data_IF_660572177408
#
_entry.id   IF_660572177408
#
_cell.length_a   1.000
_cell.length_b   1.000
_cell.length_c   1.000
_cell.angle_alpha   90.00
_cell.angle_beta   90.00
_cell.angle_gamma   90.00
#
_symmetry.space_group_name_H-M   'P 1'
#
loop_
_entity.id
_entity.type
_entity.pdbx_description
1 polymer ?
#
# COMPACT_ATOMS: atom_id res chain seq x y z
N UNK A 1 -11.28 4.16 2.49
CA UNK A 1 -10.53 3.28 1.77
C UNK A 1 -9.33 2.79 2.57
N UNK A 2 -9.45 1.66 3.29
CA UNK A 2 -8.77 1.52 5.29
C UNK A 2 -7.40 1.85 4.45
N UNK A 3 -7.18 0.68 3.95
CA UNK A 3 -5.32 1.08 3.32
C UNK A 3 -4.69 2.29 2.72
N UNK A 4 -4.99 3.02 2.44
CA UNK A 4 -4.65 4.35 1.90
C UNK A 4 -4.80 5.08 3.14
N UNK A 5 -5.75 5.18 3.55
CA UNK A 5 -5.69 6.00 5.05
C UNK A 5 -4.77 5.88 6.09
N UNK A 6 -4.50 4.00 6.24
CA UNK A 6 -3.71 3.37 7.18
C UNK A 6 -1.92 4.10 6.20
N UNK A 7 -1.44 4.20 5.09
CA UNK A 7 -0.27 4.52 4.13
C UNK A 7 -0.16 6.34 4.96
N UNK A 8 -1.56 7.03 4.68
CA UNK A 8 -1.32 8.31 4.81
C UNK A 8 -1.29 8.66 6.05
N UNK A 9 -1.15 7.93 7.13
CA UNK A 9 -1.51 7.56 8.51
C UNK A 9 0.09 7.27 8.74
N UNK A 10 1.15 7.09 7.53
CA UNK A 10 2.70 6.53 7.67
C UNK A 10 2.72 5.37 8.77
N UNK A 11 1.59 4.82 8.55
CA UNK A 11 1.59 2.80 9.34
C UNK A 11 2.71 2.37 7.98
N UNK A 12 3.35 1.29 8.92
CA UNK A 12 4.13 0.55 8.27
C UNK A 12 3.42 -0.91 7.56
N UNK A 13 3.75 -1.03 6.38
CA UNK A 13 2.86 -2.47 5.90
C UNK A 13 2.83 -3.31 6.36
N UNK A 14 4.02 -3.78 7.73
CA UNK A 14 3.22 -5.35 8.40
C UNK A 14 2.62 -5.01 8.98
N UNK A 15 2.31 -3.96 9.47
CA UNK A 15 1.25 -3.92 10.54
C UNK A 15 0.14 -3.63 10.22
N UNK A 16 -0.38 -2.88 8.78
CA UNK A 16 -1.54 -2.71 7.90
C UNK A 16 -1.42 -4.24 7.48
N UNK A 17 -0.85 -4.78 7.21
CA UNK A 17 -0.77 -6.46 6.89
C UNK A 17 -1.70 -7.19 8.51
N UNK A 18 -1.17 -6.97 9.78
CA UNK A 18 -1.56 -7.81 10.69
C UNK A 18 -3.36 -6.97 11.10
N UNK A 19 -3.46 -5.56 10.55
CA UNK A 19 -4.76 -5.28 10.72
C UNK A 19 -5.77 -5.95 10.05
N UNK A 20 -5.23 -5.79 8.81
CA UNK A 20 -6.10 -6.86 7.64
C UNK A 20 -6.29 -8.00 7.75
N UNK A 21 -5.37 -9.06 8.55
CA UNK A 21 -5.18 -10.14 8.59
C UNK A 21 -4.37 -10.75 6.72
N UNK A 22 -3.87 -10.03 6.26
CA UNK A 22 -3.14 -10.85 5.20
C UNK A 22 -1.95 -10.65 5.09
N UNK A 23 -1.03 -11.40 3.89
CA UNK A 23 0.40 -11.33 3.39
C UNK A 23 0.55 -10.52 3.82
N UNK A 24 2.21 -10.08 4.85
CA UNK A 24 2.83 -9.17 4.38
C UNK A 24 3.31 -8.95 3.09
N UNK A 25 3.27 -9.76 1.66
CA UNK A 25 3.91 -9.37 0.47
C UNK A 25 2.63 -8.46 0.14
N UNK A 26 1.29 -9.07 0.14
CA UNK A 26 0.81 -7.89 0.05
C UNK A 26 0.11 -7.07 0.28
N UNK A 27 0.77 -6.44 1.70
CA UNK A 27 0.90 -5.27 2.25
C UNK A 27 2.15 -4.63 1.87
N UNK A 28 3.45 -5.15 1.05
CA UNK A 28 4.48 -4.78 0.32
C UNK A 28 4.13 -4.10 -0.97
N UNK A 29 3.23 -5.05 -1.75
CA UNK A 29 2.26 -5.05 -3.18
C UNK A 29 1.41 -3.89 -2.97
N UNK A 30 0.89 -3.29 -1.83
CA UNK A 30 -0.21 -2.13 -1.74
C UNK A 30 0.63 -1.06 -1.42
N UNK A 31 1.43 -1.11 -0.62
CA UNK A 31 2.59 0.13 -0.09
C UNK A 31 3.31 0.63 -1.80
N UNK A 32 3.71 -0.18 -2.14
CA UNK A 32 4.36 0.17 -4.04
C UNK A 32 3.19 0.55 -4.42
N UNK A 33 1.72 -0.09 -4.49
CA UNK A 33 0.91 0.94 -5.44
C UNK A 33 0.62 2.09 -5.28
N UNK A 34 0.38 2.26 -3.77
CA UNK A 34 0.16 3.61 -3.04
C UNK A 34 0.89 4.78 -3.40
N UNK A 35 2.53 4.38 -3.26
CA UNK A 35 3.53 5.49 -3.60
C UNK A 35 3.05 5.73 -5.00
N UNK A 36 2.96 4.48 -5.90
CA UNK A 36 3.15 5.03 -7.73
C UNK A 36 1.93 5.83 -7.77
N UNK A 37 0.61 5.97 -7.32
CA UNK A 37 -0.60 6.51 -8.12
C UNK A 37 -1.98 6.80 -6.47
N UNK A 38 -0.95 6.73 -5.38
CA UNK A 38 -2.06 7.37 -4.20
C UNK A 38 -2.99 6.46 -3.85
N UNK A 39 -4.49 6.87 -3.27
CA UNK A 39 -5.60 6.23 -2.86
C UNK A 39 -5.89 5.74 -4.04
N UNK A 40 -5.94 6.03 -5.20
CA UNK A 40 -6.46 5.67 -6.79
C UNK A 40 -5.85 4.38 -7.29
N UNK A 41 -4.80 4.10 -7.51
CA UNK A 41 -3.98 3.02 -7.62
C UNK A 41 -4.46 1.61 -7.12
N UNK A 42 -4.56 2.24 -5.67
CA UNK A 42 -4.99 1.17 -4.76
C UNK A 42 -6.93 0.70 -5.11
N UNK A 43 -7.28 1.73 -5.68
CA UNK A 43 -8.97 1.28 -5.72
C UNK A 43 -8.90 0.43 -7.27
N UNK A 44 -8.26 0.49 -8.26
CA UNK A 44 -8.52 0.31 -9.60
C UNK A 44 -7.84 -1.28 -9.97
N UNK A 45 -7.10 -1.74 -9.13
CA UNK A 45 -6.18 -3.10 -9.25
C UNK A 45 -6.14 -3.95 -8.28
N UNK A 46 -6.53 -5.25 -8.52
CA UNK A 46 -6.20 -6.05 -7.44
C UNK A 46 -4.73 -6.36 -7.28
N UNK A 47 -4.29 -7.49 -7.05
CA UNK A 47 -2.87 -7.17 -6.71
C UNK A 47 -1.79 -7.61 -7.66
N UNK A 48 -1.74 -6.48 -8.72
CA UNK A 48 -0.22 -6.53 -9.61
C UNK A 48 0.87 -5.71 -8.77
N UNK A 49 1.70 -6.98 -9.21
CA UNK A 49 2.87 -7.42 -8.84
C UNK A 49 4.02 -5.91 -9.67
N UNK A 50 3.93 -4.46 -8.73
CA UNK A 50 4.80 -3.90 -9.05
C UNK A 50 5.93 -3.37 -8.22
N UNK A 51 6.95 -2.97 -8.80
CA UNK A 51 8.20 -2.84 -8.20
C UNK A 51 8.36 -1.16 -8.43
N UNK A 52 8.56 -0.52 -7.54
CA UNK A 52 8.99 1.21 -7.85
C UNK A 52 9.93 1.73 -6.02
N UNK A 53 10.78 1.91 -6.06
CA UNK A 53 11.50 2.93 -5.17
C UNK A 53 10.37 4.28 -4.41
N UNK A 54 10.61 4.16 -3.30
CA UNK A 54 9.74 5.09 -2.10
C UNK A 54 10.76 6.72 -2.31
N UNK A 55 10.14 7.60 -3.45
CA UNK A 55 11.16 8.90 -3.43
C UNK A 55 9.99 10.06 -3.75
N UNK A 56 8.67 9.98 -3.57
CA UNK A 56 7.92 10.48 -3.28
C UNK A 56 6.75 10.54 -2.54
N UNK A 57 5.94 11.38 -1.65
CA UNK A 57 4.84 12.01 -1.52
C UNK A 57 5.03 12.53 0.22
N UNK A 58 5.26 14.21 -0.45
CA UNK A 58 5.23 15.24 0.44
C UNK A 58 3.73 15.48 0.45
#
# INVERSE_FOLDING_TARGET
>A
MQVAELFADKVKPPEVARHLRVSRESAYQWHQMWCQGGDRALVSRGPSRAVADCRHAS
#
